data_IF_121565463777
#
_entry.id   IF_121565463777
#
_cell.length_a   1.000
_cell.length_b   1.000
_cell.length_c   1.000
_cell.angle_alpha   90.00
_cell.angle_beta   90.00
_cell.angle_gamma   90.00
#
_symmetry.space_group_name_H-M   'P 1'
#
loop_
_entity.id
_entity.type
_entity.pdbx_description
1 polymer ?
#
# COMPACT_ATOMS: atom_id res chain seq x y z
N UNK A 1 9.41 -2.94 25.88
CA UNK A 1 8.49 -2.00 25.28
C UNK A 1 7.50 -2.36 24.25
N UNK A 2 5.89 -2.44 24.15
CA UNK A 2 5.03 -2.75 22.95
C UNK A 2 4.94 -1.08 22.11
N UNK A 3 5.98 -1.63 21.01
CA UNK A 3 5.12 -0.45 19.74
C UNK A 3 3.43 -0.39 19.74
N UNK A 4 3.16 0.78 19.56
CA UNK A 4 1.66 0.64 19.79
C UNK A 4 1.44 0.82 18.06
N UNK A 5 1.25 -0.12 17.57
CA UNK A 5 0.93 0.01 16.21
C UNK A 5 -0.18 1.02 15.74
N UNK A 6 -0.01 1.88 14.74
CA UNK A 6 -0.83 2.74 13.91
C UNK A 6 -2.47 2.22 13.94
N UNK A 7 -3.75 2.97 14.50
CA UNK A 7 -5.00 2.45 13.50
C UNK A 7 -5.28 2.90 12.42
N UNK A 8 -4.76 2.33 11.56
CA UNK A 8 -4.65 2.73 10.12
C UNK A 8 -6.06 2.38 9.32
N UNK A 9 -6.95 3.22 8.73
CA UNK A 9 -7.68 2.57 7.45
C UNK A 9 -7.48 0.83 7.06
N UNK A 10 -8.56 0.55 6.49
CA UNK A 10 -8.57 -0.65 5.34
C UNK A 10 -7.73 -0.05 4.44
N UNK A 11 -6.69 -0.85 3.70
CA UNK A 11 -5.92 0.43 2.38
C UNK A 11 -5.77 -1.10 1.60
N UNK A 12 -5.34 -0.58 -0.29
CA UNK A 12 -5.51 -1.62 -0.96
C UNK A 12 -3.97 -1.05 -1.78
N UNK A 13 -3.13 -1.53 -2.54
CA UNK A 13 -2.55 -0.91 -3.49
C UNK A 13 -3.35 -0.57 -4.87
N UNK A 14 -3.19 0.53 -5.20
CA UNK A 14 -4.32 0.39 -7.01
C UNK A 14 -3.29 1.04 -8.01
N UNK A 15 -3.65 0.39 -9.12
CA UNK A 15 -3.19 1.87 -10.04
C UNK A 15 -3.41 2.80 -10.48
N UNK A 16 -2.79 3.70 -10.87
CA UNK A 16 -2.78 5.40 -11.22
C UNK A 16 -2.04 6.15 -11.71
N UNK A 17 -1.55 7.32 -11.79
CA UNK A 17 -0.95 8.48 -12.94
C UNK A 17 0.72 8.28 -12.29
N UNK A 18 1.62 8.08 -12.87
CA UNK A 18 2.79 8.53 -12.49
C UNK A 18 3.39 9.38 -11.67
N UNK A 19 2.34 10.23 -11.55
CA UNK A 19 2.89 11.23 -10.66
C UNK A 19 1.27 11.44 -9.69
N UNK A 20 1.40 11.31 -8.68
CA UNK A 20 0.03 11.10 -8.03
C UNK A 20 -0.07 13.05 -7.16
N UNK A 21 -1.40 13.72 -7.32
CA UNK A 21 -1.11 15.35 -6.90
C UNK A 21 -2.09 15.43 -5.30
N UNK A 22 -1.47 15.67 -4.95
CA UNK A 22 -1.67 16.05 -3.18
C UNK A 22 -3.27 15.32 -2.78
N UNK A 23 -4.45 15.84 -3.32
CA UNK A 23 -5.14 15.43 -3.35
C UNK A 23 -5.62 14.54 -4.60
N UNK A 24 -6.30 13.59 -4.33
CA UNK A 24 -6.89 12.23 -5.27
C UNK A 24 -7.90 11.74 -4.83
N UNK A 25 -8.52 10.86 -5.78
CA UNK A 25 -9.77 9.91 -5.70
C UNK A 25 -9.33 8.75 -6.89
N UNK A 26 -9.43 7.36 -6.87
CA UNK A 26 -9.34 6.26 -7.93
C UNK A 26 -9.84 6.86 -8.74
N UNK A 27 -11.39 7.28 -8.34
CA UNK A 27 -12.62 7.33 -9.91
C UNK A 27 -12.31 8.94 -10.59
N UNK A 28 -11.11 9.28 -10.08
CA UNK A 28 -11.31 10.92 -11.02
C UNK A 28 -10.36 10.10 -12.42
N UNK A 29 -11.51 10.90 -12.94
CA UNK A 29 -11.35 10.60 -14.96
C UNK A 29 -10.14 11.54 -15.66
N UNK A 30 -9.88 12.59 -15.13
CA UNK A 30 -9.13 13.42 -15.09
C UNK A 30 -7.52 13.15 -15.55
N UNK A 31 -7.05 12.08 -15.34
CA UNK A 31 -5.86 11.68 -15.81
C UNK A 31 -5.92 9.94 -15.79
N UNK A 32 -4.50 9.79 -16.38
CA UNK A 32 -4.64 8.78 -17.39
C UNK A 32 -3.67 7.62 -16.44
N UNK A 33 -4.03 6.53 -16.31
CA UNK A 33 -3.76 5.52 -14.92
C UNK A 33 -2.63 4.69 -15.57
N UNK A 34 -1.31 4.81 -15.30
CA UNK A 34 -0.10 3.41 -15.62
C UNK A 34 -0.93 1.99 -15.16
N UNK A 35 -1.11 1.60 -16.18
CA UNK A 35 -1.95 -0.23 -16.10
C UNK A 35 -0.29 -1.01 -15.61
N UNK A 36 -0.82 -2.27 -14.85
CA UNK A 36 0.00 -3.87 -15.00
C UNK A 36 -0.92 -4.57 -14.73
N UNK A 37 -0.14 -5.70 -15.64
CA UNK A 37 -0.57 -7.08 -15.20
C UNK A 37 -0.33 -7.70 -14.25
N UNK A 38 -1.06 -8.65 -13.19
CA UNK A 38 -1.35 -8.97 -12.41
C UNK A 38 0.38 -9.59 -11.78
N UNK A 39 0.63 -10.64 -13.03
CA UNK A 39 2.28 -11.07 -13.23
C UNK A 39 3.41 -9.68 -12.67
N UNK A 40 2.88 -8.88 -13.25
CA UNK A 40 4.30 -7.18 -13.22
C UNK A 40 4.44 -6.81 -11.42
N UNK A 41 2.94 -6.89 -10.94
CA UNK A 41 2.54 -6.62 -9.52
C UNK A 41 3.27 -7.75 -8.56
N UNK A 42 2.51 -9.03 -8.80
CA UNK A 42 3.37 -10.19 -8.28
C UNK A 42 4.77 -10.11 -8.38
N UNK A 43 5.62 -9.81 -9.31
CA UNK A 43 6.96 -10.05 -9.35
C UNK A 43 7.90 -8.81 -8.68
N UNK A 44 6.88 -7.25 -8.68
CA UNK A 44 7.39 -6.23 -7.63
C UNK A 44 7.26 -7.17 -6.44
N UNK A 45 5.91 -7.04 -5.87
CA UNK A 45 5.76 -7.79 -4.76
C UNK A 45 7.00 -8.44 -3.84
N UNK A 46 6.68 -9.79 -4.46
CA UNK A 46 8.11 -10.67 -4.59
C UNK A 46 9.28 -10.52 -4.31
N UNK A 47 9.67 -9.19 -4.85
CA UNK A 47 10.83 -8.49 -4.97
C UNK A 47 11.53 -7.68 -3.88
N UNK A 48 10.14 -7.32 -3.11
CA UNK A 48 10.57 -6.63 -1.59
C UNK A 48 11.11 -7.54 -1.03
N UNK A 49 12.52 -7.07 -0.09
CA UNK A 49 12.90 -7.99 1.15
C UNK A 49 12.58 -8.49 2.23
N UNK A 50 12.31 -9.54 2.79
CA UNK A 50 11.52 -10.23 3.78
C UNK A 50 9.93 -10.69 3.17
N UNK A 51 9.38 -10.20 1.77
CA UNK A 51 8.61 -11.25 1.17
C UNK A 51 8.54 -12.27 0.94
N UNK A 52 7.63 -13.44 1.19
CA UNK A 52 7.49 -14.53 0.53
C UNK A 52 6.40 -15.07 -0.14
N UNK A 53 5.91 -15.74 -1.10
CA UNK A 53 4.91 -16.37 -1.80
C UNK A 53 4.61 -16.95 -0.87
N UNK A 54 2.89 -17.10 -0.39
CA UNK A 54 2.53 -18.16 0.48
C UNK A 54 1.24 -19.06 -0.56
N UNK A 55 0.93 -18.77 -1.46
CA UNK A 55 0.10 -19.39 -2.23
C UNK A 55 0.29 -18.84 -3.47
N UNK A 56 0.35 -19.89 -4.71
CA UNK A 56 0.58 -19.49 -6.08
C UNK A 56 -0.41 -19.08 -6.43
N UNK A 57 -0.58 -18.80 -7.86
CA UNK A 57 -1.29 -17.99 -9.01
C UNK A 57 -1.84 -19.42 -9.68
N UNK A 58 -2.95 -19.85 -8.89
CA UNK A 58 -3.54 -21.79 -8.95
C UNK A 58 -4.32 -21.94 -8.72
N UNK A 59 -6.11 -21.88 -9.54
CA UNK A 59 -6.03 -21.66 -10.57
C UNK A 59 -5.90 -20.77 -11.34
N UNK A 60 -5.93 -19.57 -10.68
CA UNK A 60 -5.98 -18.27 -11.00
C UNK A 60 -5.05 -17.15 -10.14
N UNK A 61 -5.72 -15.46 -10.57
CA UNK A 61 -4.71 -14.72 -9.94
C UNK A 61 -5.00 -14.27 -8.20
N UNK A 62 -6.43 -14.89 -8.45
CA UNK A 62 -7.27 -14.56 -6.90
C UNK A 62 -7.30 -15.75 -5.79
N UNK A 63 -5.75 -16.71 -6.29
CA UNK A 63 -5.78 -17.39 -5.11
C UNK A 63 -4.34 -17.05 -4.99
N UNK A 64 -3.57 -16.29 -5.28
CA UNK A 64 -2.37 -15.65 -5.09
C UNK A 64 -1.77 -14.90 -3.92
N UNK A 65 -1.25 -15.26 -3.23
CA UNK A 65 -0.74 -14.32 -1.96
C UNK A 65 0.72 -14.59 -1.24
N UNK A 66 1.26 -13.10 -1.17
CA UNK A 66 2.69 -13.09 -0.67
C UNK A 66 2.14 -12.48 0.60
N UNK A 67 3.46 -12.55 1.31
CA UNK A 67 3.17 -11.49 2.59
C UNK A 67 5.00 -11.20 3.21
N UNK A 68 5.14 -10.12 3.54
CA UNK A 68 5.91 -9.43 4.07
C UNK A 68 6.05 -9.63 5.57
N UNK A 69 7.04 -10.43 6.05
CA UNK A 69 7.16 -10.60 7.66
C UNK A 69 8.42 -10.12 8.21
N UNK A 70 8.67 -9.23 9.36
CA UNK A 70 9.68 -9.00 10.11
C UNK A 70 9.10 -8.95 11.46
N UNK A 71 9.88 -9.62 12.17
CA UNK A 71 9.80 -8.98 13.91
C UNK A 71 8.67 -9.75 14.63
N UNK A 72 7.51 -9.74 14.01
CA UNK A 72 6.16 -10.50 14.18
C UNK A 72 5.14 -9.12 13.61
N UNK A 73 6.01 -8.18 13.27
CA UNK A 73 5.30 -7.48 12.22
C UNK A 73 4.72 -8.06 10.56
N UNK A 74 3.59 -7.46 9.96
CA UNK A 74 3.43 -8.24 8.56
C UNK A 74 2.40 -7.68 7.68
N UNK A 75 2.56 -7.60 6.58
CA UNK A 75 1.75 -7.24 5.68
C UNK A 75 1.71 -8.16 4.49
N UNK A 76 0.55 -8.60 4.47
CA UNK A 76 -0.39 -9.74 2.93
C UNK A 76 -1.07 -8.68 2.25
N UNK A 77 -0.46 -9.67 0.64
CA UNK A 77 -0.95 -8.73 -0.21
C UNK A 77 -1.59 -10.32 -1.06
N UNK A 78 -2.96 -10.15 -1.66
CA UNK A 78 -3.54 -10.62 -2.78
C UNK A 78 -3.46 -9.99 -4.12
N UNK A 79 -3.75 -10.35 -5.41
CA UNK A 79 -4.22 -9.70 -6.42
C UNK A 79 -5.51 -10.08 -6.76
N UNK A 80 -6.26 -9.14 -7.27
CA UNK A 80 -7.64 -9.39 -7.66
C UNK A 80 -6.96 -8.75 -9.36
N UNK A 81 -8.09 -9.89 -10.31
CA UNK A 81 -7.86 -9.21 -11.85
C UNK A 81 -8.93 -8.76 -12.11
N UNK A 82 -8.93 -7.60 -13.07
CA UNK A 82 -10.51 -7.06 -13.08
C UNK A 82 -10.28 -6.70 -14.69
N UNK A 83 -11.41 -6.63 -15.39
CA UNK A 83 -12.09 -6.32 -16.54
C UNK A 83 -11.68 -4.58 -16.78
N UNK A 84 -10.92 -3.71 -17.45
CA UNK A 84 -10.25 -2.69 -17.66
C UNK A 84 -11.31 -2.20 -18.99
N UNK A 85 -11.23 -0.73 -18.53
CA UNK A 85 -11.49 -0.07 -19.88
C UNK A 85 -10.33 1.21 -20.41
N UNK A 86 -10.19 0.44 -22.15
CA UNK A 86 -9.05 0.54 -22.46
C UNK A 86 -8.95 2.23 -23.04
N UNK A 87 -10.05 2.95 -22.83
CA UNK A 87 -9.98 4.31 -22.66
C UNK A 87 -9.05 4.84 -22.08
N UNK A 88 -8.79 4.49 -20.82
CA UNK A 88 -8.36 5.49 -19.91
C UNK A 88 -6.77 5.21 -19.38
N UNK A 89 -5.86 3.88 -20.31
CA UNK A 89 -4.50 3.67 -19.97
C UNK A 89 -3.83 4.74 -20.45
N UNK A 90 -2.11 4.74 -19.78
CA UNK A 90 -1.30 5.10 -20.69
C UNK A 90 -0.31 3.65 -21.10
N UNK A 91 -0.82 2.62 -21.35
CA UNK A 91 -0.09 1.37 -22.16
C UNK A 91 -1.32 0.62 -22.92
N UNK A 92 -1.34 1.13 -23.99
CA UNK A 92 -2.29 0.41 -24.93
C UNK A 92 -1.70 -0.91 -25.04
N UNK A 93 -2.34 -2.04 -25.27
CA UNK A 93 -2.31 -3.28 -25.69
C UNK A 93 -2.44 -4.35 -24.96
N UNK A 94 -2.74 -4.15 -23.52
CA UNK A 94 -3.54 -5.07 -22.22
C UNK A 94 -4.40 -5.65 -22.27
N UNK A 95 -4.52 -7.21 -22.14
CA UNK A 95 -5.81 -7.94 -22.28
C UNK A 95 -6.72 -8.26 -20.82
N UNK A 96 -5.48 -7.91 -20.07
CA UNK A 96 -6.07 -8.52 -18.89
C UNK A 96 -5.07 -7.59 -17.82
N UNK A 97 -5.66 -6.78 -16.35
CA UNK A 97 -5.19 -6.32 -15.36
C UNK A 97 -5.28 -6.66 -14.66
N UNK A 98 -4.41 -6.02 -13.61
CA UNK A 98 -4.31 -5.89 -12.13
C UNK A 98 -5.50 -5.01 -11.43
N UNK A 99 -6.69 -5.33 -11.27
CA UNK A 99 -7.71 -4.49 -10.29
C UNK A 99 -6.89 -3.72 -8.85
N UNK A 100 -6.05 -4.20 -8.31
CA UNK A 100 -6.05 -3.81 -6.74
C UNK A 100 -5.31 -4.93 -6.47
N UNK A 101 -4.87 -5.12 -5.24
CA UNK A 101 -4.31 -5.66 -4.17
C UNK A 101 -4.17 -4.99 -2.98
N UNK A 102 -5.09 -5.83 -1.67
CA UNK A 102 -5.85 -5.45 -0.03
C UNK A 102 -4.46 -5.68 0.52
N UNK A 103 -4.32 -4.52 0.93
CA UNK A 103 -2.66 -4.25 1.88
C UNK A 103 -3.26 -4.56 3.51
N UNK A 104 -3.16 -5.89 3.30
CA UNK A 104 -4.02 -7.00 4.69
C UNK A 104 -2.52 -6.37 5.91
N UNK A 105 -2.71 -5.63 6.96
CA UNK A 105 -1.14 -5.25 7.70
C UNK A 105 -1.28 -5.13 9.13
N UNK A 106 -0.53 -5.50 9.63
CA UNK A 106 0.05 -5.56 10.93
C UNK A 106 1.48 -4.89 11.64
N UNK A 107 2.01 -3.75 11.18
CA UNK A 107 2.86 -3.14 11.37
C UNK A 107 3.51 -1.99 11.23
N UNK A 108 4.41 -1.32 11.32
CA UNK A 108 4.34 0.65 11.60
C UNK A 108 4.18 1.46 10.41
N UNK A 109 4.46 2.46 10.65
CA UNK A 109 3.99 3.32 8.88
C UNK A 109 5.34 3.03 8.57
N UNK A 110 6.41 2.94 9.44
CA UNK A 110 7.76 2.92 8.31
C UNK A 110 7.73 1.94 7.59
N UNK A 111 7.60 0.87 7.88
CA UNK A 111 7.29 -0.53 7.72
C UNK A 111 6.22 -0.23 6.25
N UNK A 112 5.39 0.07 6.46
CA UNK A 112 4.73 0.31 4.93
C UNK A 112 5.21 1.30 4.24
N UNK A 113 5.41 2.38 4.60
CA UNK A 113 6.53 2.99 3.79
C UNK A 113 7.82 2.35 3.01
N UNK A 114 8.21 1.62 3.45
CA UNK A 114 9.61 0.91 3.30
C UNK A 114 9.37 -0.20 2.21
N UNK A 115 7.91 -0.90 2.53
CA UNK A 115 7.23 -2.15 1.44
C UNK A 115 6.66 -1.51 0.02
N UNK A 116 6.53 -0.50 0.81
CA UNK A 116 5.33 0.27 -0.86
C UNK A 116 6.48 1.04 -1.63
N UNK A 117 7.37 1.87 -0.82
CA UNK A 117 8.24 2.46 -1.81
C UNK A 117 9.39 1.17 -2.64
N UNK A 118 9.38 0.12 -2.16
CA UNK A 118 10.18 -0.85 -3.17
C UNK A 118 9.29 -1.77 -4.19
N UNK A 119 8.10 -1.46 -3.78
CA UNK A 119 6.76 -2.05 -4.72
C UNK A 119 7.35 -0.83 -6.00
N UNK A 120 7.00 0.14 -5.83
CA UNK A 120 6.78 1.65 -6.34
C UNK A 120 7.88 1.73 -7.20
N UNK A 121 9.05 1.36 -6.90
CA UNK A 121 10.78 1.62 -7.82
C UNK A 121 10.52 0.43 -8.65
N UNK A 122 9.59 -0.82 -9.34
CA UNK A 122 9.48 -1.57 -10.23
C UNK A 122 7.98 -0.95 -10.67
N UNK A 123 7.15 -0.53 -10.21
CA UNK A 123 5.90 -0.02 -10.16
C UNK A 123 5.32 1.15 -10.10
N UNK A 124 5.94 2.36 -10.56
CA UNK A 124 5.84 3.85 -10.14
C UNK A 124 4.28 4.30 -9.83
N UNK A 125 3.54 3.85 -11.30
CA UNK A 125 2.25 4.36 -11.08
C UNK A 125 1.59 3.14 -10.00
N UNK A 126 2.04 2.59 -8.92
CA UNK A 126 1.37 2.05 -8.03
C UNK A 126 1.21 2.92 -6.69
N UNK A 127 0.00 3.13 -5.84
CA UNK A 127 -0.58 4.02 -5.12
C UNK A 127 -1.14 3.06 -4.17
N UNK A 128 -1.51 3.69 -2.47
CA UNK A 128 -2.47 3.12 -1.31
C UNK A 128 -3.60 4.38 -1.95
N UNK A 129 -4.37 3.12 -1.87
CA UNK A 129 -5.65 4.29 -1.13
C UNK A 129 -6.81 3.59 -0.32
N UNK A 130 -7.84 4.11 0.75
CA UNK A 130 -8.72 3.73 1.61
C UNK A 130 -10.24 3.41 0.87
N UNK A 131 -10.90 3.45 1.83
CA UNK A 131 -11.83 2.44 1.42
C UNK A 131 -13.19 4.00 0.96
N UNK A 132 -12.79 4.95 1.40
CA UNK A 132 -13.12 6.54 0.64
C UNK A 132 -12.94 6.11 -0.52
N UNK A 133 -11.88 5.63 -1.48
CA UNK A 133 -11.00 5.63 -2.64
C UNK A 133 -10.14 6.76 -2.57
N UNK A 134 -10.04 6.96 -1.21
CA UNK A 134 -8.80 8.80 -1.22
C UNK A 134 -7.26 8.17 -1.29
N UNK A 135 -6.39 8.23 -2.53
CA UNK A 135 -5.10 7.93 -2.52
C UNK A 135 -4.39 8.97 -2.14
N UNK A 136 -3.13 8.35 -1.76
CA UNK A 136 -2.08 8.65 -1.21
C UNK A 136 -0.75 8.37 -1.84
N UNK A 137 -0.27 9.69 -1.86
CA UNK A 137 1.34 9.59 -1.77
C UNK A 137 1.98 9.28 -0.58
N UNK A 138 3.46 8.88 -0.90
CA UNK A 138 4.33 8.88 0.48
C UNK A 138 4.53 9.63 1.47
N UNK A 139 4.46 11.49 0.68
CA UNK A 139 4.58 12.11 2.05
C UNK A 139 3.06 12.11 2.90
N UNK A 140 1.81 12.47 1.96
CA UNK A 140 1.09 12.82 2.50
C UNK A 140 0.64 11.45 3.28
N UNK A 141 0.49 10.30 3.34
CA UNK A 141 0.64 8.90 4.12
C UNK A 141 1.32 9.11 4.95
N UNK A 142 2.69 9.71 5.08
CA UNK A 142 3.47 9.81 6.09
C UNK A 142 3.33 10.70 7.87
N UNK A 143 2.52 12.04 6.74
CA UNK A 143 1.86 13.31 7.03
C UNK A 143 0.54 12.82 8.32
N UNK A 144 -0.29 12.16 8.03
CA UNK A 144 -1.44 11.91 8.56
C UNK A 144 -1.34 10.49 9.48
N UNK A 145 -0.49 9.79 8.82
CA UNK A 145 -0.20 8.28 9.87
C UNK A 145 0.79 8.63 10.84
N UNK A 146 2.45 8.80 9.98
CA UNK A 146 3.24 8.82 10.88
C UNK A 146 3.55 9.19 12.46
N UNK A 147 2.61 9.95 12.62
CA UNK A 147 2.95 11.37 14.29
C UNK A 147 2.03 9.97 15.15
N UNK A 148 0.98 9.03 14.90
CA UNK A 148 0.32 8.62 15.56
C UNK A 148 0.83 7.29 16.72
N UNK A 149 2.40 6.61 15.86
CA UNK A 149 2.98 6.57 16.69
C UNK A 149 3.87 6.67 17.82
N UNK A 150 3.83 8.02 18.19
CA UNK A 150 4.93 8.93 18.68
C UNK A 150 4.05 9.76 20.09
N UNK A 151 2.69 9.88 19.96
CA UNK A 151 1.83 10.80 21.13
C UNK A 151 1.74 9.54 22.50
N UNK A 152 2.28 8.78 23.09
CA UNK A 152 2.43 7.79 23.78
C UNK A 152 3.61 8.20 24.64
N UNK A 153 4.84 8.63 24.08
CA UNK A 153 5.80 8.67 25.18
C UNK A 153 5.85 10.06 25.01
N UNK A 154 5.17 10.63 26.62
CA UNK A 154 5.81 12.17 27.34
C UNK A 154 4.25 12.79 27.66
N UNK A 155 3.85 12.64 28.91
CA UNK A 155 3.75 13.42 30.21
C UNK A 155 3.37 12.93 31.40
N UNK A 156 4.29 12.14 31.89
CA UNK A 156 4.66 11.72 33.48
C UNK A 156 5.36 13.40 33.92
N UNK A 157 4.54 14.47 34.10
CA UNK A 157 4.93 15.44 34.90
C UNK A 157 4.74 15.29 36.25
N UNK A 158 5.81 14.61 37.09
CA UNK A 158 5.81 14.42 38.63
C UNK A 158 5.93 15.91 38.72
N UNK A 159 5.18 16.73 39.37
CA UNK A 159 4.86 17.53 40.61
C UNK A 159 5.23 17.13 41.60
N UNK A 160 6.15 16.94 42.45
CA UNK A 160 6.76 17.42 43.77
C UNK A 160 7.10 18.59 43.64
N UNK A 161 6.67 19.40 44.55
CA UNK A 161 7.31 20.55 45.39
C UNK A 161 6.64 21.26 45.99
N UNK A 162 6.24 20.53 47.42
CA UNK A 162 5.14 21.61 48.31
C UNK A 162 6.93 22.28 49.37
N UNK A 163 6.89 23.39 48.93
CA UNK A 163 7.37 24.15 50.33
C UNK A 163 6.51 26.08 50.54
#
# INVERSE_FOLDING_TARGET
MSEQLPNLPELYLVDGPLQLPDLAYSFADDWKTEIYTAKEIGDAILSVPGVKLIHDASPNWDSWVARWEKGGHFIEFDITECEFDPENELRPGLSEHWGGSKFKNHCTVDEILFVWRLIQKKCPGVWLHDTDCRMYNLTIFNELFGQQGRDSDGENVTSTGDV
#
